data_IF_043187271474
#
_entry.id   IF_043187271474
#
_cell.length_a   1.000
_cell.length_b   1.000
_cell.length_c   1.000
_cell.angle_alpha   90.00
_cell.angle_beta   90.00
_cell.angle_gamma   90.00
#
_symmetry.space_group_name_H-M   'P 1'
#
loop_
_entity.id
_entity.type
_entity.pdbx_description
1 polymer ?
#
# COMPACT_ATOMS: atom_id res chain seq x y z
N UNK A 1 -8.64 26.64 24.17
CA UNK A 1 -8.94 26.50 23.10
C UNK A 1 -8.57 25.32 22.09
N UNK A 2 -10.09 25.36 21.37
CA UNK A 2 -10.39 24.46 20.87
C UNK A 2 -9.63 23.83 19.83
N UNK A 3 -9.66 22.85 19.04
CA UNK A 3 -8.81 22.00 17.98
C UNK A 3 -9.23 22.90 16.91
N UNK A 4 -9.80 23.77 16.58
CA UNK A 4 -10.11 24.51 15.19
C UNK A 4 -10.22 23.72 13.97
N UNK A 5 -11.23 22.62 14.34
CA UNK A 5 -11.62 21.49 13.35
C UNK A 5 -12.37 22.76 12.24
N UNK A 6 -13.46 23.27 12.57
CA UNK A 6 -14.02 23.74 12.24
C UNK A 6 -13.93 24.75 11.42
N UNK A 7 -12.80 25.54 11.58
CA UNK A 7 -11.68 26.57 10.74
C UNK A 7 -11.17 26.06 9.69
N UNK A 8 -10.19 24.75 9.81
CA UNK A 8 -9.74 23.70 9.20
C UNK A 8 -10.54 23.34 7.87
N UNK A 9 -11.60 23.13 8.47
CA UNK A 9 -12.53 22.62 7.46
C UNK A 9 -13.27 23.94 6.38
N UNK A 10 -13.56 24.90 6.65
CA UNK A 10 -13.81 25.88 5.71
C UNK A 10 -12.71 26.66 4.98
N UNK A 11 -11.51 26.78 5.95
CA UNK A 11 -10.00 26.61 4.53
C UNK A 11 -10.09 25.78 3.48
N UNK A 12 -10.16 24.10 3.86
CA UNK A 12 -10.50 23.58 2.45
C UNK A 12 -11.69 23.50 1.83
N UNK A 13 -12.39 23.65 2.31
CA UNK A 13 -13.47 24.04 1.08
C UNK A 13 -13.72 24.84 0.31
N UNK A 14 -13.08 26.48 1.03
CA UNK A 14 -12.34 27.09 0.21
C UNK A 14 -11.61 27.17 -0.70
N UNK A 15 -10.26 25.84 -0.21
CA UNK A 15 -9.79 25.83 -1.75
C UNK A 15 -10.00 24.66 -2.73
N UNK A 16 -11.12 23.80 -2.10
CA UNK A 16 -11.42 23.00 -2.73
C UNK A 16 -12.74 23.80 -3.82
N UNK A 17 -13.69 24.73 -3.72
CA UNK A 17 -14.67 25.42 -4.57
C UNK A 17 -13.96 26.18 -5.48
N UNK A 18 -12.21 26.59 -5.25
CA UNK A 18 -11.60 27.04 -6.06
C UNK A 18 -10.89 26.66 -7.46
N UNK A 19 -10.82 25.33 -6.84
CA UNK A 19 -10.01 24.43 -7.90
C UNK A 19 -10.99 24.03 -8.21
N UNK A 20 -12.80 23.94 -7.92
CA UNK A 20 -13.50 23.35 -9.74
C UNK A 20 -13.52 24.52 -10.59
N UNK A 21 -13.19 25.92 -9.97
CA UNK A 21 -13.50 26.47 -10.90
C UNK A 21 -12.16 27.01 -12.07
N UNK A 22 -10.97 25.89 -11.63
CA UNK A 22 -9.96 26.18 -12.11
C UNK A 22 -9.83 24.94 -12.85
N UNK A 23 -10.43 23.62 -12.92
CA UNK A 23 -10.48 22.44 -12.98
C UNK A 23 -9.80 22.07 -14.40
N UNK A 24 -10.03 22.93 -15.64
CA UNK A 24 -9.24 22.97 -16.51
C UNK A 24 -8.12 22.79 -17.12
N UNK A 25 -7.20 23.37 -15.81
CA UNK A 25 -5.67 23.48 -15.66
C UNK A 25 -5.12 22.16 -15.30
N UNK A 26 -3.59 22.33 -15.50
CA UNK A 26 -2.68 20.87 -15.27
C UNK A 26 -2.72 19.98 -14.31
N UNK A 27 -2.07 18.56 -14.25
CA UNK A 27 -2.03 17.81 -13.50
C UNK A 27 -1.51 18.09 -11.78
N UNK A 28 -1.00 19.00 -11.63
CA UNK A 28 -0.45 19.67 -10.28
C UNK A 28 -1.61 20.32 -9.30
N UNK A 29 -2.80 21.01 -10.15
CA UNK A 29 -3.70 21.16 -9.79
C UNK A 29 -4.65 20.64 -9.65
N UNK A 30 -4.75 19.29 -10.34
CA UNK A 30 -5.74 18.25 -9.63
C UNK A 30 -5.12 17.39 -8.62
N UNK A 31 -4.34 17.17 -9.01
CA UNK A 31 -3.64 16.56 -7.32
C UNK A 31 -3.78 16.81 -6.33
N UNK A 32 -3.45 18.22 -5.81
CA UNK A 32 -3.90 19.16 -5.03
C UNK A 32 -5.28 18.90 -4.87
N UNK A 33 -6.48 19.38 -5.38
CA UNK A 33 -7.59 19.22 -5.60
C UNK A 33 -8.36 17.60 -5.20
N UNK A 34 -8.13 17.15 -5.32
CA UNK A 34 -7.76 15.32 -4.58
C UNK A 34 -7.53 15.58 -3.58
N UNK A 35 -6.20 16.23 -2.95
CA UNK A 35 -5.75 15.54 -1.75
C UNK A 35 -6.51 16.82 -0.85
N UNK A 36 -6.75 18.32 -1.31
CA UNK A 36 -7.26 18.87 -0.36
C UNK A 36 -9.18 18.18 -0.10
N UNK A 37 -9.71 17.01 -0.88
CA UNK A 37 -11.06 16.29 -0.69
C UNK A 37 -10.75 15.23 0.10
N UNK A 38 -9.38 14.80 0.17
CA UNK A 38 -8.84 13.60 1.22
C UNK A 38 -8.69 14.32 2.32
N UNK A 39 -8.19 15.17 2.67
CA UNK A 39 -7.77 16.04 3.78
C UNK A 39 -9.00 16.26 4.25
N UNK A 40 -10.19 17.28 3.52
CA UNK A 40 -11.31 17.60 4.05
C UNK A 40 -12.05 16.02 4.95
N UNK A 41 -12.27 15.09 4.32
CA UNK A 41 -12.86 13.72 5.01
C UNK A 41 -12.15 13.42 6.22
N UNK A 42 -10.25 13.67 6.39
CA UNK A 42 -10.33 13.39 7.49
C UNK A 42 -10.59 14.15 8.49
N UNK A 43 -10.21 15.53 8.31
CA UNK A 43 -10.66 16.67 9.47
C UNK A 43 -12.04 16.46 9.82
N UNK A 44 -13.04 16.06 8.72
CA UNK A 44 -14.91 15.80 9.12
C UNK A 44 -14.45 14.64 10.20
N UNK A 45 -13.65 13.67 9.93
CA UNK A 45 -13.86 12.14 10.62
C UNK A 45 -13.16 12.65 12.05
N UNK A 46 -12.60 13.30 12.00
CA UNK A 46 -11.57 14.28 13.52
C UNK A 46 -12.71 14.72 14.38
N UNK A 47 -13.45 15.47 13.89
CA UNK A 47 -14.42 16.67 14.04
C UNK A 47 -15.37 15.19 14.39
N UNK A 48 -15.41 14.50 13.76
CA UNK A 48 -17.21 13.91 14.39
C UNK A 48 -16.52 12.94 15.76
N UNK A 49 -15.15 12.58 15.96
CA UNK A 49 -15.04 11.77 17.01
C UNK A 49 -14.64 12.75 18.21
N UNK A 50 -14.63 13.67 17.87
CA UNK A 50 -14.34 14.73 19.14
C UNK A 50 -15.17 15.96 19.40
N UNK A 51 -16.71 15.87 18.86
CA UNK A 51 -17.26 16.47 18.19
C UNK A 51 -18.14 17.72 19.69
N UNK A 52 -17.46 16.80 21.22
CA UNK A 52 -18.09 17.56 22.12
C UNK A 52 -17.12 18.16 23.39
N UNK A 53 -16.88 19.47 23.97
CA UNK A 53 -15.77 20.00 24.66
C UNK A 53 -15.80 18.79 25.70
N UNK A 54 -16.12 17.94 26.37
CA UNK A 54 -15.98 16.93 27.21
C UNK A 54 -14.92 15.94 26.17
N UNK A 55 -15.24 15.42 24.99
CA UNK A 55 -14.48 14.62 24.67
C UNK A 55 -13.10 15.21 24.93
N UNK A 56 -12.94 16.47 24.32
CA UNK A 56 -11.58 17.61 24.16
C UNK A 56 -10.82 17.77 25.65
N UNK A 57 -11.71 18.13 26.76
CA UNK A 57 -11.54 18.02 27.94
C UNK A 57 -10.76 16.59 28.66
N UNK A 58 -11.35 15.59 28.28
CA UNK A 58 -10.97 14.31 28.63
C UNK A 58 -9.71 14.31 27.91
N UNK A 59 -9.58 14.21 26.64
CA UNK A 59 -8.26 14.02 25.61
C UNK A 59 -7.28 15.09 26.18
N UNK A 60 -7.15 16.02 26.47
CA UNK A 60 -6.27 17.16 26.95
C UNK A 60 -5.76 16.82 28.89
N UNK A 61 -7.06 16.30 29.62
CA UNK A 61 -6.58 15.39 30.52
C UNK A 61 -5.67 14.09 30.43
N UNK A 62 -6.29 13.54 30.13
CA UNK A 62 -5.74 11.77 29.58
C UNK A 62 -4.79 11.53 28.51
N UNK A 63 -4.39 12.50 27.91
CA UNK A 63 -3.38 12.82 27.06
C UNK A 63 -2.94 13.94 26.43
N UNK A 64 -2.37 14.91 27.36
CA UNK A 64 -1.79 16.38 26.76
C UNK A 64 -1.39 16.34 25.66
N UNK A 65 -0.20 15.49 25.41
CA UNK A 65 0.64 15.22 24.61
C UNK A 65 0.07 15.03 23.00
N UNK A 66 -0.98 14.18 22.69
CA UNK A 66 -1.48 13.82 21.77
C UNK A 66 -2.99 14.91 21.22
N UNK A 67 -3.55 15.40 22.21
CA UNK A 67 -4.08 17.11 22.41
C UNK A 67 -3.29 17.81 21.63
N UNK A 68 -2.15 18.13 21.82
CA UNK A 68 -1.53 19.20 21.58
C UNK A 68 -0.83 18.74 19.87
N UNK A 69 -0.52 17.52 20.03
CA UNK A 69 0.15 16.75 18.27
C UNK A 69 -1.24 17.26 17.24
N UNK A 70 -2.86 17.01 17.99
CA UNK A 70 -3.26 16.83 17.38
C UNK A 70 -4.38 18.29 16.75
N UNK A 71 -3.60 19.04 17.35
CA UNK A 71 -4.14 20.57 17.69
C UNK A 71 -2.93 21.30 16.89
N UNK A 72 -2.18 21.07 16.90
CA UNK A 72 -1.08 21.73 15.69
C UNK A 72 -1.38 20.96 14.74
N UNK A 73 -1.18 19.48 14.04
CA UNK A 73 -1.77 19.14 12.83
C UNK A 73 -2.55 19.76 12.23
N UNK A 74 -3.84 19.87 13.31
CA UNK A 74 -4.74 20.70 12.66
C UNK A 74 -4.92 22.18 11.69
N UNK A 75 -4.23 22.95 12.64
CA UNK A 75 -3.23 24.18 12.74
C UNK A 75 -2.66 24.22 11.84
N UNK A 76 -2.02 23.47 11.43
CA UNK A 76 -1.35 23.29 10.21
C UNK A 76 -2.06 22.96 9.21
N UNK A 77 -2.86 21.99 9.12
CA UNK A 77 -3.86 21.73 7.74
C UNK A 77 -4.23 22.99 7.26
N UNK A 78 -4.56 23.98 8.40
CA UNK A 78 -6.06 25.12 8.59
C UNK A 78 -4.69 26.21 7.77
N UNK A 79 -3.65 26.29 7.63
CA UNK A 79 -2.44 27.09 7.38
C UNK A 79 -2.21 26.62 5.99
N UNK A 80 -1.80 25.10 5.71
CA UNK A 80 -1.63 24.89 4.50
C UNK A 80 -2.86 24.70 3.33
N UNK A 81 -3.73 24.41 3.86
CA UNK A 81 -5.10 25.01 3.18
C UNK A 81 -5.37 26.47 2.95
N UNK A 82 -5.30 27.15 3.15
CA UNK A 82 -4.90 28.86 3.26
C UNK A 82 -4.60 29.23 2.82
N UNK A 83 -2.84 28.66 2.01
CA UNK A 83 -1.86 29.01 1.25
C UNK A 83 -2.20 28.44 -0.30
N UNK A 84 -2.58 26.83 -0.28
CA UNK A 84 -3.43 26.43 -1.46
C UNK A 84 -4.35 27.66 -2.31
N UNK A 85 -5.58 27.35 -1.39
CA UNK A 85 -6.06 28.32 -1.53
C UNK A 85 -5.85 29.97 -2.34
N UNK A 86 -5.09 30.75 -1.92
CA UNK A 86 -4.37 31.78 -1.97
C UNK A 86 -4.00 31.53 -3.53
N UNK A 87 -2.95 30.51 -3.60
CA UNK A 87 -1.91 29.99 -5.08
C UNK A 87 -3.32 30.21 -5.81
N UNK A 88 -4.38 28.81 -5.54
CA UNK A 88 -5.59 28.51 -6.93
C UNK A 88 -6.15 30.03 -7.20
N UNK A 89 -6.28 31.29 -6.45
CA UNK A 89 -6.74 32.38 -6.26
C UNK A 89 -5.87 32.87 -7.43
N UNK A 90 -4.51 33.22 -7.79
CA UNK A 90 -3.83 33.71 -8.31
C UNK A 90 -4.23 33.05 -9.22
N UNK A 91 -4.15 31.84 -9.45
CA UNK A 91 -4.19 31.29 -10.99
C UNK A 91 -5.46 31.20 -11.92
N UNK A 92 -6.78 30.93 -11.09
CA UNK A 92 -7.79 31.78 -11.14
C UNK A 92 -8.29 33.39 -11.85
N UNK A 93 -7.79 34.08 -11.12
CA UNK A 93 -7.17 35.57 -11.40
C UNK A 93 -6.68 35.54 -12.87
N UNK A 94 -5.79 35.25 -13.20
CA UNK A 94 -5.13 35.08 -14.15
C UNK A 94 -5.55 34.37 -15.43
N UNK A 95 -6.49 33.06 -15.49
CA UNK A 95 -7.45 32.80 -16.36
C UNK A 95 -8.71 33.18 -16.33
N UNK A 96 -9.12 33.79 -15.66
CA UNK A 96 -10.65 35.05 -15.89
C UNK A 96 -9.63 35.97 -16.61
N UNK A 97 -9.04 36.57 -16.09
CA UNK A 97 -8.51 38.25 -16.81
C UNK A 97 -8.28 37.52 -18.63
N UNK A 98 -8.10 36.54 -18.97
CA UNK A 98 -7.60 36.07 -20.28
C UNK A 98 -9.04 35.24 -20.75
N UNK A 99 -9.89 35.13 -20.04
CA UNK A 99 -11.18 34.54 -20.89
C UNK A 99 -10.73 32.92 -20.90
N UNK A 100 -9.78 32.27 -19.66
CA UNK A 100 -9.56 30.99 -20.42
C UNK A 100 -8.33 30.82 -21.64
N UNK A 101 -8.18 31.99 -22.02
CA UNK A 101 -8.06 31.09 -23.90
C UNK A 101 -6.08 30.93 -23.25
N UNK A 102 -5.74 31.22 -21.84
CA UNK A 102 -4.23 30.81 -21.28
C UNK A 102 -4.32 29.37 -20.89
N UNK A 103 -5.21 28.56 -20.48
CA UNK A 103 -5.33 27.09 -20.55
C UNK A 103 -6.02 26.28 -21.76
N UNK A 104 -6.30 27.06 -22.51
CA UNK A 104 -6.88 26.54 -23.97
C UNK A 104 -5.37 26.35 -24.83
N UNK A 105 -4.28 27.36 -25.26
CA UNK A 105 -3.20 27.33 -26.09
C UNK A 105 -2.33 26.64 -24.77
N UNK A 106 -1.30 24.91 -25.47
CA UNK A 106 -0.40 25.14 -24.65
C UNK A 106 0.98 25.97 -24.64
N UNK A 107 1.00 26.66 -25.48
CA UNK A 107 2.23 27.67 -25.20
C UNK A 107 2.20 28.91 -24.00
N UNK A 108 0.71 29.41 -24.30
CA UNK A 108 0.51 30.29 -23.00
C UNK A 108 0.22 29.68 -21.58
N UNK A 109 -0.18 28.61 -21.56
CA UNK A 109 0.09 27.89 -20.18
C UNK A 109 1.49 27.54 -20.06
N UNK A 110 2.00 26.87 -21.13
CA UNK A 110 3.48 27.44 -20.57
C UNK A 110 4.70 27.97 -20.30
N UNK A 111 4.14 29.23 -20.98
CA UNK A 111 4.57 30.59 -20.55
C UNK A 111 4.10 31.28 -18.70
N UNK A 112 2.90 31.62 -18.73
CA UNK A 112 2.48 31.30 -17.61
C UNK A 112 2.63 30.35 -16.64
N UNK A 113 2.83 29.21 -16.85
CA UNK A 113 3.45 28.37 -15.31
C UNK A 113 4.94 28.57 -15.52
N UNK A 114 5.40 29.05 -16.69
CA UNK A 114 6.76 29.42 -16.50
C UNK A 114 7.15 31.00 -15.25
N UNK A 115 6.16 31.73 -15.55
CA UNK A 115 5.98 32.88 -14.88
C UNK A 115 5.87 32.64 -13.53
N UNK A 116 4.52 31.18 -13.42
CA UNK A 116 4.31 30.93 -12.01
C UNK A 116 5.16 29.44 -11.12
N UNK A 117 6.50 29.84 -12.01
CA UNK A 117 7.35 28.33 -11.69
C UNK A 117 6.82 27.82 -10.19
N UNK A 118 7.37 29.08 -9.24
CA UNK A 118 8.04 29.24 -8.33
C UNK A 118 6.67 28.64 -7.19
N UNK A 119 5.03 29.01 -7.98
CA UNK A 119 3.94 28.69 -7.69
C UNK A 119 3.49 26.87 -7.49
N UNK A 120 4.10 26.62 -8.61
CA UNK A 120 3.85 25.29 -8.78
C UNK A 120 4.62 24.27 -8.15
N UNK A 121 5.68 24.33 -7.99
CA UNK A 121 6.42 24.10 -6.96
C UNK A 121 6.26 23.92 -5.75
N UNK A 122 5.44 25.61 -4.71
CA UNK A 122 4.72 25.32 -3.96
C UNK A 122 3.45 24.72 -3.38
N UNK A 123 2.40 24.43 -4.64
CA UNK A 123 1.87 23.70 -4.42
C UNK A 123 2.10 22.24 -4.54
N UNK A 124 3.15 21.62 -5.05
CA UNK A 124 3.95 20.13 -4.90
C UNK A 124 4.60 20.56 -3.47
N UNK A 125 5.31 21.13 -2.93
CA UNK A 125 5.15 20.98 -1.51
C UNK A 125 4.48 21.22 -0.53
N UNK A 126 2.96 21.90 -0.87
CA UNK A 126 2.07 21.94 -0.02
C UNK A 126 1.32 20.70 -0.11
N UNK A 127 1.56 19.71 -1.23
CA UNK A 127 0.78 18.58 -1.63
C UNK A 127 1.20 17.41 -0.35
N UNK A 128 2.90 17.53 -0.51
CA UNK A 128 3.58 16.86 0.45
C UNK A 128 3.40 17.07 1.83
N UNK A 129 3.43 18.24 2.35
CA UNK A 129 2.85 18.34 3.51
C UNK A 129 1.70 18.20 4.22
N UNK A 130 0.29 18.23 2.64
CA UNK A 130 -0.81 18.00 3.50
C UNK A 130 -0.83 16.51 3.38
N UNK A 131 0.00 15.74 2.73
CA UNK A 131 0.52 13.73 2.74
C UNK A 131 0.50 14.13 4.22
N UNK A 132 1.60 14.52 4.78
CA UNK A 132 2.10 14.27 5.93
C UNK A 132 1.29 14.33 7.28
N UNK A 133 0.63 15.87 7.03
CA UNK A 133 -0.54 15.84 8.27
C UNK A 133 -1.89 15.25 8.20
N UNK A 134 -1.81 14.43 7.09
CA UNK A 134 -2.92 13.52 6.78
C UNK A 134 -2.00 11.96 7.55
N UNK A 135 -0.86 11.40 7.32
CA UNK A 135 -0.48 10.61 7.84
C UNK A 135 -0.24 10.38 9.54
N UNK A 136 -0.44 11.53 9.89
CA UNK A 136 -0.14 12.26 11.30
C UNK A 136 -1.63 12.26 12.30
N UNK A 137 -2.78 12.08 11.32
CA UNK A 137 -4.31 12.21 11.69
C UNK A 137 -4.73 10.98 11.86
N UNK A 138 -3.73 10.30 10.51
CA UNK A 138 -4.02 8.61 10.92
C UNK A 138 -3.89 7.73 11.76
N UNK A 139 -2.74 8.10 12.02
CA UNK A 139 -1.74 7.65 13.20
C UNK A 139 -2.95 8.38 14.65
N UNK A 140 -3.55 9.13 14.39
CA UNK A 140 -4.03 9.53 15.72
C UNK A 140 -5.11 9.04 15.74
N UNK A 141 -6.09 8.20 14.54
CA UNK A 141 -6.84 7.93 14.59
C UNK A 141 -7.22 6.60 14.95
N UNK A 142 -6.23 5.96 15.03
CA UNK A 142 -5.61 4.28 15.79
C UNK A 142 -5.11 4.56 17.10
N UNK A 143 -4.53 6.00 17.56
CA UNK A 143 -4.01 5.92 18.78
C UNK A 143 -5.48 6.33 20.12
N UNK A 144 -6.36 7.14 19.35
CA UNK A 144 -8.09 7.70 20.21
C UNK A 144 -8.35 6.51 20.00
N UNK A 145 -8.66 5.28 19.34
CA UNK A 145 -9.46 4.22 18.76
C UNK A 145 -8.98 3.48 20.26
N UNK A 146 -7.63 3.37 20.17
CA UNK A 146 -6.90 2.37 21.20
C UNK A 146 -7.25 2.82 22.49
N UNK A 147 -7.09 4.16 22.34
CA UNK A 147 -7.97 5.18 23.75
C UNK A 147 -9.25 4.60 24.49
N UNK A 148 -10.17 4.82 23.67
CA UNK A 148 -11.52 4.70 23.72
C UNK A 148 -12.08 2.87 23.46
N UNK A 149 -11.20 1.91 22.67
CA UNK A 149 -11.57 0.74 23.36
C UNK A 149 -10.74 0.20 24.42
N UNK A 150 -9.88 0.80 25.30
CA UNK A 150 -9.64 0.72 26.50
C UNK A 150 -10.24 1.30 27.54
N UNK A 151 -11.63 2.00 27.47
CA UNK A 151 -12.39 1.80 28.36
C UNK A 151 -13.39 1.16 28.80
N UNK A 152 -13.17 -0.03 28.59
CA UNK A 152 -14.46 -1.17 28.80
C UNK A 152 -15.68 -0.28 29.63
N UNK A 153 -16.48 -1.32 29.48
CA UNK A 153 -17.79 -1.06 30.12
C UNK A 153 -17.74 -1.69 31.16
N UNK A 154 -17.13 -1.29 31.99
CA UNK A 154 -17.25 -1.31 33.76
C UNK A 154 -18.69 -1.06 33.88
N UNK A 155 -19.29 -2.54 34.64
CA UNK A 155 -20.40 -2.66 35.25
C UNK A 155 -21.63 -1.99 34.61
N UNK A 156 -22.02 -3.24 34.16
CA UNK A 156 -23.22 -3.68 34.42
C UNK A 156 -22.95 -5.30 35.48
N UNK A 157 -23.58 -5.32 36.43
CA UNK A 157 -23.85 -6.34 37.87
C UNK A 157 -24.67 -7.59 36.91
N UNK A 158 -24.07 -8.56 36.52
CA UNK A 158 -24.25 -9.98 36.00
C UNK A 158 -25.56 -10.58 37.14
N UNK A 159 -26.76 -10.41 36.97
CA UNK A 159 -27.31 -11.59 37.87
C UNK A 159 -26.66 -13.04 38.01
N UNK A 160 -26.24 -13.07 39.70
CA UNK A 160 -25.50 -14.51 39.80
C UNK A 160 -26.82 -16.04 39.65
N UNK A 161 -26.59 -16.55 38.76
CA UNK A 161 -27.62 -17.71 38.60
C UNK A 161 -26.62 -18.71 39.04
N UNK A 162 -26.95 -19.87 39.82
CA UNK A 162 -26.36 -20.76 40.08
C UNK A 162 -26.08 -21.97 38.76
N UNK A 163 -24.86 -22.40 39.32
CA UNK A 163 -24.06 -23.41 38.02
C UNK A 163 -24.94 -24.85 38.25
N UNK A 164 -26.35 -25.28 36.90
CA UNK A 164 -26.48 -26.67 37.16
C UNK A 164 -25.58 -27.30 36.72
N UNK A 165 -25.53 -28.62 37.18
CA UNK A 165 -24.14 -29.78 36.72
C UNK A 165 -24.72 -30.00 35.23
N UNK A 166 -23.66 -29.76 34.27
CA UNK A 166 -23.52 -30.15 33.22
C UNK A 166 -23.14 -31.92 32.55
N UNK A 167 -23.89 -32.49 31.81
CA UNK A 167 -23.67 -33.72 31.53
C UNK A 167 -22.06 -33.73 31.13
N UNK A 168 -21.43 -34.67 31.64
CA UNK A 168 -20.11 -34.88 30.52
C UNK A 168 -20.24 -35.22 28.94
N UNK A 169 -19.77 -34.80 28.14
CA UNK A 169 -19.37 -34.88 26.76
C UNK A 169 -18.32 -35.60 26.90
N UNK A 170 -18.28 -36.96 26.17
CA UNK A 170 -16.74 -37.47 25.71
C UNK A 170 -15.87 -36.30 25.10
N UNK A 171 -14.51 -36.28 25.16
CA UNK A 171 -13.24 -35.84 25.05
C UNK A 171 -13.41 -35.77 23.23
N UNK A 172 -13.88 -34.64 23.66
CA UNK A 172 -13.55 -34.32 21.53
C UNK A 172 -11.62 -34.20 20.96
N UNK A 173 -11.29 -35.32 20.16
CA UNK A 173 -10.12 -35.53 19.31
C UNK A 173 -9.92 -34.24 19.28
N UNK A 174 -8.27 -33.80 19.52
CA UNK A 174 -8.37 -32.63 19.32
C UNK A 174 -7.64 -32.55 17.41
N UNK A 175 -8.59 -31.26 17.25
CA UNK A 175 -8.71 -30.84 16.28
C UNK A 175 -7.09 -30.73 15.63
N UNK A 176 -7.13 -30.96 14.12
CA UNK A 176 -5.49 -30.56 14.01
C UNK A 176 -5.44 -29.17 13.73
N UNK A 177 -4.35 -28.67 14.61
CA UNK A 177 -3.65 -27.61 14.48
C UNK A 177 -3.80 -26.76 13.34
N UNK A 178 -3.86 -25.22 13.05
CA UNK A 178 -3.22 -24.58 11.76
C UNK A 178 -2.41 -24.77 11.60
N UNK A 179 -2.56 -25.71 9.83
CA UNK A 179 -1.55 -25.52 9.31
C UNK A 179 -0.35 -24.66 9.07
N UNK A 180 0.96 -24.74 8.51
CA UNK A 180 1.55 -23.22 8.43
C UNK A 180 1.60 -23.28 7.33
N UNK A 181 1.71 -21.68 6.78
CA UNK A 181 1.70 -21.26 5.20
C UNK A 181 2.72 -21.98 4.34
N UNK A 182 2.05 -22.27 3.43
CA UNK A 182 2.82 -22.90 2.46
C UNK A 182 2.83 -22.70 0.83
N UNK A 183 1.85 -21.25 0.43
CA UNK A 183 1.73 -21.30 -0.77
C UNK A 183 2.00 -19.22 -0.80
N UNK A 184 2.12 -18.80 -1.38
CA UNK A 184 2.60 -17.56 -1.71
C UNK A 184 2.59 -16.83 -3.08
N UNK A 185 1.37 -15.83 -3.78
CA UNK A 185 1.36 -15.34 -5.03
C UNK A 185 2.30 -13.06 -4.78
N UNK A 186 2.89 -12.85 -5.81
CA UNK A 186 3.17 -11.72 -5.64
C UNK A 186 2.52 -10.89 -6.72
N UNK A 187 1.66 -9.84 -6.43
CA UNK A 187 0.82 -9.39 -7.54
C UNK A 187 1.45 -7.69 -7.34
N UNK A 188 1.24 -7.42 -9.28
CA UNK A 188 1.53 -5.96 -8.98
C UNK A 188 0.73 -5.75 -10.14
N UNK A 189 0.62 -4.26 -11.13
CA UNK A 189 0.27 -3.83 -11.91
C UNK A 189 0.20 -4.87 -12.90
N UNK A 190 1.66 -5.11 -13.53
CA UNK A 190 1.61 -5.68 -14.66
C UNK A 190 2.76 -6.90 -14.89
N UNK A 191 2.81 -7.49 -13.81
CA UNK A 191 4.18 -8.23 -13.81
C UNK A 191 5.64 -8.69 -14.48
N UNK A 192 5.80 -7.54 -14.50
CA UNK A 192 7.17 -7.13 -15.18
C UNK A 192 8.31 -6.18 -14.13
N UNK A 193 7.80 -5.96 -13.04
CA UNK A 193 8.92 -5.42 -12.11
C UNK A 193 9.02 -5.95 -10.58
N UNK A 194 7.91 -5.39 -9.47
CA UNK A 194 7.91 -5.44 -8.49
C UNK A 194 7.30 -7.21 -8.14
N UNK A 195 6.63 -7.17 -8.63
CA UNK A 195 5.90 -8.69 -8.72
C UNK A 195 6.87 -10.18 -8.95
N UNK A 196 7.80 -9.96 -9.97
CA UNK A 196 8.91 -10.59 -10.68
C UNK A 196 10.09 -10.94 -9.95
N UNK A 197 10.77 -9.37 -8.68
CA UNK A 197 11.76 -8.89 -7.97
C UNK A 197 11.37 -9.83 -6.77
N UNK A 198 9.86 -10.12 -5.98
CA UNK A 198 9.58 -10.60 -4.89
C UNK A 198 9.78 -12.35 -5.02
N UNK A 199 9.12 -12.80 -6.49
CA UNK A 199 9.23 -14.53 -7.06
C UNK A 199 10.56 -14.44 -7.27
N UNK A 200 11.61 -13.67 -7.53
CA UNK A 200 13.04 -14.16 -7.94
C UNK A 200 14.16 -14.43 -6.73
N UNK A 201 13.43 -13.22 -5.95
CA UNK A 201 13.79 -13.04 -4.50
C UNK A 201 14.23 -14.32 -3.15
N UNK A 202 12.75 -14.76 -3.89
CA UNK A 202 12.09 -15.97 -2.88
C UNK A 202 13.14 -17.53 -3.50
N UNK A 203 13.53 -17.44 -4.70
CA UNK A 203 13.99 -18.33 -5.48
C UNK A 203 15.47 -18.10 -5.05
N UNK A 204 16.29 -17.12 -4.82
CA UNK A 204 17.47 -16.60 -4.13
C UNK A 204 17.48 -17.01 -2.60
N UNK A 205 16.91 -16.96 -1.92
CA UNK A 205 16.04 -17.62 -0.30
C UNK A 205 15.93 -18.95 0.01
N UNK A 206 15.70 -19.32 -1.43
CA UNK A 206 15.36 -21.03 -1.44
C UNK A 206 16.47 -21.81 -1.49
N UNK A 207 17.53 -20.98 -2.80
CA UNK A 207 18.12 -21.93 -2.80
C UNK A 207 19.68 -21.88 -1.51
N UNK A 208 19.53 -20.46 -1.31
CA UNK A 208 20.21 -20.10 0.08
C UNK A 208 19.93 -21.03 1.27
N UNK A 209 18.71 -21.05 1.99
CA UNK A 209 18.13 -21.94 2.66
C UNK A 209 18.85 -23.64 2.48
N UNK A 210 17.75 -23.58 1.50
CA UNK A 210 18.27 -25.43 1.26
C UNK A 210 19.60 -25.73 1.04
N UNK A 211 20.63 -25.29 0.89
CA UNK A 211 22.12 -25.35 0.37
C UNK A 211 22.67 -25.30 2.13
N UNK A 212 22.53 -24.57 3.00
CA UNK A 212 22.70 -24.61 3.98
C UNK A 212 21.93 -25.55 5.37
N UNK A 213 21.03 -26.51 4.69
CA UNK A 213 20.25 -27.71 5.59
C UNK A 213 19.25 -27.21 6.45
N UNK A 214 19.05 -25.71 6.26
CA UNK A 214 17.79 -25.47 7.13
C UNK A 214 16.73 -25.13 6.12
N UNK A 215 15.50 -25.65 7.07
CA UNK A 215 14.13 -25.86 6.51
C UNK A 215 13.57 -24.36 5.70
N UNK A 216 13.05 -24.69 4.81
CA UNK A 216 12.36 -23.71 3.66
C UNK A 216 10.75 -24.42 3.65
N UNK A 217 10.05 -23.18 4.68
CA UNK A 217 8.52 -23.98 4.58
C UNK A 217 7.48 -23.59 3.34
N UNK A 218 7.68 -22.78 2.38
CA UNK A 218 7.00 -22.59 1.55
C UNK A 218 7.21 -23.46 0.42
N UNK A 219 6.17 -24.45 -0.43
CA UNK A 219 6.56 -25.16 -1.28
C UNK A 219 6.15 -24.35 -2.76
N UNK A 220 5.32 -23.61 -2.73
CA UNK A 220 4.76 -22.95 -3.92
C UNK A 220 4.57 -21.28 -4.00
N UNK A 221 5.37 -20.57 -4.93
CA UNK A 221 5.60 -19.34 -4.94
C UNK A 221 5.55 -19.06 -6.55
N UNK A 222 4.58 -17.70 -6.91
CA UNK A 222 4.56 -17.06 -7.84
C UNK A 222 4.57 -15.58 -8.01
N UNK A 223 4.37 -15.28 -9.47
CA UNK A 223 3.92 -13.86 -9.88
C UNK A 223 2.90 -13.51 -10.69
N UNK A 224 2.15 -12.39 -11.18
CA UNK A 224 0.90 -12.46 -11.19
C UNK A 224 0.71 -10.37 -11.51
N UNK A 225 0.17 -10.39 -12.57
CA UNK A 225 0.04 -8.65 -12.95
C UNK A 225 -1.94 -8.78 -12.69
N UNK A 226 -2.15 -7.87 -11.97
CA UNK A 226 -3.87 -7.19 -12.24
C UNK A 226 -4.14 -6.70 -13.73
N UNK A 227 -3.37 -6.04 -14.70
CA UNK A 227 -3.62 -5.51 -15.64
C UNK A 227 -3.41 -6.44 -17.00
N UNK A 228 -2.95 -7.55 -16.34
CA UNK A 228 -2.75 -8.38 -18.05
C UNK A 228 -3.62 -9.48 -18.43
N UNK A 229 -3.45 -10.07 -19.52
CA UNK A 229 -4.63 -10.49 -20.51
C UNK A 229 -4.47 -11.96 -20.40
N UNK A 230 -2.85 -12.34 -20.86
CA UNK A 230 -2.41 -13.76 -20.81
C UNK A 230 -2.64 -14.59 -19.65
N UNK A 231 -2.83 -15.42 -19.39
CA UNK A 231 -3.40 -15.81 -18.45
C UNK A 231 -4.31 -15.95 -17.03
N UNK A 232 -5.08 -14.28 -17.56
CA UNK A 232 -5.12 -13.69 -16.34
C UNK A 232 -6.75 -14.96 -16.61
N UNK A 233 -7.37 -15.26 -15.21
CA UNK A 233 -8.79 -15.52 -15.15
C UNK A 233 -10.12 -14.76 -14.76
N UNK A 234 -9.70 -14.03 -14.63
CA UNK A 234 -10.16 -12.65 -14.24
C UNK A 234 -10.76 -11.62 -14.74
N UNK A 235 -10.90 -11.78 -16.17
CA UNK A 235 -10.74 -10.34 -16.74
C UNK A 235 -11.99 -10.05 -16.94
N UNK A 236 -13.28 -10.66 -17.09
CA UNK A 236 -14.66 -10.02 -16.87
C UNK A 236 -14.89 -9.52 -15.76
N UNK A 237 -14.67 -10.28 -13.94
CA UNK A 237 -14.45 -9.75 -13.04
C UNK A 237 -14.10 -8.33 -13.38
N UNK A 238 -12.28 -8.46 -13.50
CA UNK A 238 -12.03 -6.79 -13.42
C UNK A 238 -12.71 -5.32 -14.34
N UNK A 239 -12.86 -6.19 -15.13
CA UNK A 239 -13.79 -4.83 -16.58
C UNK A 239 -15.04 -4.60 -15.61
N UNK A 240 -15.72 -5.24 -14.67
CA UNK A 240 -17.24 -5.13 -14.07
C UNK A 240 -16.44 -4.19 -12.66
N UNK A 241 -15.47 -4.35 -11.97
CA UNK A 241 -15.08 -3.49 -10.83
C UNK A 241 -15.19 -1.96 -10.95
N UNK A 242 -15.75 -1.54 -9.67
CA UNK A 242 -15.66 0.07 -9.56
C UNK A 242 -14.13 1.25 -8.95
N UNK A 243 -13.86 1.42 -9.56
CA UNK A 243 -13.74 1.77 -11.12
C UNK A 243 -12.88 0.75 -11.58
N UNK A 244 -13.32 0.80 -13.13
CA UNK A 244 -13.29 -0.84 -13.80
C UNK A 244 -11.85 -0.39 -14.28
N UNK A 245 -11.65 -1.61 -14.57
CA UNK A 245 -9.90 -2.10 -15.18
C UNK A 245 -9.85 -2.11 -16.53
N UNK A 246 -9.68 -1.14 -17.08
CA UNK A 246 -9.52 -1.02 -18.96
C UNK A 246 -8.37 -1.45 -19.76
N UNK A 247 -7.18 -0.30 -18.85
CA UNK A 247 -5.73 -0.96 -19.54
C UNK A 247 -5.27 -2.31 -19.64
N UNK A 248 -6.31 -3.16 -19.87
CA UNK A 248 -5.30 -4.41 -19.89
C UNK A 248 -4.12 -4.37 -20.89
N UNK A 249 -3.39 -5.64 -20.89
CA UNK A 249 -1.91 -5.44 -21.52
C UNK A 249 -2.00 -6.86 -22.04
N UNK A 250 -1.49 -7.41 -23.01
CA UNK A 250 -1.59 -8.25 -23.79
C UNK A 250 -0.89 -9.99 -22.74
N UNK A 251 0.47 -9.72 -22.28
CA UNK A 251 1.26 -10.69 -21.15
C UNK A 251 2.42 -10.68 -21.81
N UNK A 252 2.64 -10.69 -23.14
CA UNK A 252 4.18 -10.83 -23.87
C UNK A 252 5.51 -9.93 -23.30
N UNK A 253 5.20 -8.94 -22.46
CA UNK A 253 6.12 -8.22 -21.68
C UNK A 253 7.34 -8.93 -20.84
N UNK A 254 8.59 -8.77 -21.38
CA UNK A 254 9.48 -9.20 -20.35
C UNK A 254 9.31 -8.53 -19.18
N UNK A 255 10.34 -9.24 -18.53
CA UNK A 255 10.55 -8.10 -16.89
C UNK A 255 11.44 -6.87 -17.17
N UNK A 256 10.86 -5.63 -16.52
CA UNK A 256 12.22 -4.75 -16.68
C UNK A 256 13.17 -4.68 -16.45
N UNK A 257 14.47 -4.88 -17.44
CA UNK A 257 15.81 -5.21 -16.94
C UNK A 257 16.59 -4.53 -16.12
N UNK A 258 16.56 -3.61 -15.76
CA UNK A 258 16.94 -2.35 -14.65
C UNK A 258 16.46 -2.85 -13.26
N UNK A 259 14.86 -3.57 -13.24
CA UNK A 259 14.92 -4.05 -12.15
C UNK A 259 14.96 -5.61 -11.76
N UNK A 260 15.46 -6.32 -12.62
CA UNK A 260 16.19 -7.68 -12.93
C UNK A 260 17.67 -7.25 -12.43
N UNK A 261 18.02 -6.41 -12.64
CA UNK A 261 19.85 -5.64 -12.33
C UNK A 261 19.84 -5.62 -10.65
N UNK A 262 18.62 -4.40 -10.50
CA UNK A 262 18.34 -4.06 -8.94
C UNK A 262 18.76 -5.37 -8.21
N UNK A 263 17.49 -6.37 -8.08
CA UNK A 263 17.91 -7.74 -7.64
C UNK A 263 19.63 -8.24 -7.59
N UNK A 264 20.04 -8.67 -8.81
CA UNK A 264 20.43 -9.72 -9.22
C UNK A 264 22.08 -8.63 -8.54
N UNK A 265 22.55 -7.82 -8.64
CA UNK A 265 23.65 -6.70 -8.39
C UNK A 265 24.39 -7.45 -7.11
N UNK A 266 23.51 -7.95 -6.18
CA UNK A 266 24.11 -8.23 -4.56
C UNK A 266 24.92 -8.81 -5.08
N UNK A 267 25.89 -8.39 -4.32
CA UNK A 267 27.17 -9.42 -3.76
C UNK A 267 26.78 -10.59 -2.91
N UNK A 268 25.85 -10.18 -2.05
CA UNK A 268 25.13 -11.18 -1.10
C UNK A 268 24.73 -12.69 -1.63
N UNK A 269 24.07 -12.98 -3.15
CA UNK A 269 23.88 -14.13 -3.67
C UNK A 269 25.28 -14.13 -4.76
N UNK A 270 26.40 -14.01 -4.58
CA UNK A 270 27.00 -13.87 -5.67
C UNK A 270 27.74 -16.25 -5.85
N UNK A 271 26.78 -16.33 -6.01
CA UNK A 271 27.21 -17.96 -6.17
C UNK A 271 26.46 -18.85 -7.71
N UNK A 272 26.90 -20.03 -7.53
CA UNK A 272 26.43 -20.72 -8.89
C UNK A 272 24.64 -20.52 -9.35
N UNK A 273 24.42 -20.79 -8.20
CA UNK A 273 22.81 -20.96 -8.66
C UNK A 273 21.74 -19.28 -8.64
N UNK A 274 23.25 -18.06 -9.13
CA UNK A 274 22.17 -16.61 -8.87
C UNK A 274 22.19 -16.73 -10.46
N UNK A 275 23.22 -17.29 -11.15
CA UNK A 275 22.87 -17.20 -12.87
C UNK A 275 21.61 -17.72 -13.45
N UNK A 276 21.18 -19.31 -13.30
CA UNK A 276 20.36 -20.16 -13.97
C UNK A 276 19.03 -19.00 -12.83
N UNK A 277 18.73 -18.70 -12.35
CA UNK A 277 17.46 -18.00 -11.59
C UNK A 277 17.49 -16.73 -12.06
N UNK A 278 18.70 -16.18 -12.72
CA UNK A 278 18.68 -14.49 -13.37
C UNK A 278 18.02 -15.23 -14.67
N UNK A 279 18.55 -16.00 -15.22
CA UNK A 279 18.30 -16.31 -16.78
C UNK A 279 16.17 -16.71 -16.76
N UNK A 280 16.09 -17.64 -15.74
CA UNK A 280 14.58 -17.92 -15.56
C UNK A 280 14.00 -16.61 -15.66
N UNK A 281 14.12 -15.79 -14.27
CA UNK A 281 13.43 -14.41 -14.41
C UNK A 281 13.65 -13.43 -15.66
N UNK A 282 14.95 -13.57 -16.33
CA UNK A 282 15.05 -12.83 -17.45
C UNK A 282 13.95 -13.42 -18.71
N UNK A 283 13.80 -14.59 -18.75
CA UNK A 283 12.65 -15.33 -19.93
C UNK A 283 11.66 -15.40 -19.27
N UNK A 284 11.11 -15.01 -18.11
CA UNK A 284 9.54 -15.25 -18.03
C UNK A 284 8.89 -14.22 -19.01
N UNK A 285 7.71 -14.14 -19.26
CA UNK A 285 6.37 -13.28 -19.64
C UNK A 285 5.79 -13.11 -18.46
N UNK A 286 5.20 -11.42 -18.77
CA UNK A 286 4.36 -10.75 -17.35
C UNK A 286 3.11 -11.81 -17.95
N UNK A 287 2.36 -12.32 -16.57
CA UNK A 287 0.96 -13.22 -16.47
C UNK A 287 0.13 -12.71 -15.36
N UNK A 288 -1.38 -12.40 -16.04
CA UNK A 288 -2.40 -12.55 -15.20
C UNK A 288 -2.74 -13.74 -14.07
N UNK A 289 -3.82 -12.71 -13.77
CA UNK A 289 -4.62 -13.56 -12.40
C UNK A 289 -4.49 -15.58 -12.76
N UNK A 290 -4.13 -16.06 -11.84
CA UNK A 290 -4.41 -17.96 -11.94
C UNK A 290 -5.88 -17.49 -11.38
N UNK A 291 -6.53 -18.78 -12.15
CA UNK A 291 -7.90 -19.26 -11.59
C UNK A 291 -8.11 -19.42 -10.61
N UNK A 292 -7.33 -20.29 -9.60
CA UNK A 292 -6.70 -20.98 -8.46
C UNK A 292 -6.22 -19.67 -7.38
N UNK A 293 -6.31 -18.20 -7.49
CA UNK A 293 -5.84 -16.91 -6.74
C UNK A 293 -6.09 -17.23 -5.57
N UNK A 294 -7.86 -17.58 -4.94
CA UNK A 294 -8.12 -17.71 -3.67
C UNK A 294 -8.08 -18.47 -3.11
N UNK A 295 -7.96 -19.71 -3.76
CA UNK A 295 -8.03 -21.13 -3.45
C UNK A 295 -6.83 -21.70 -3.24
N UNK A 296 -5.91 -21.57 -4.01
CA UNK A 296 -4.46 -22.35 -4.24
C UNK A 296 -3.37 -21.72 -3.65
N UNK A 297 -3.02 -20.34 -2.46
CA UNK A 297 -2.61 -19.30 -2.83
C UNK A 297 -3.04 -18.92 -1.07
N UNK A 298 -1.62 -19.18 0.20
CA UNK A 298 -2.27 -18.89 1.66
C UNK A 298 -2.13 -17.35 1.70
N UNK A 299 -1.35 -16.87 0.72
CA UNK A 299 -0.94 -15.24 0.91
C UNK A 299 -1.19 -15.05 -0.53
N UNK A 300 -1.27 -13.71 -0.33
CA UNK A 300 -1.56 -12.77 -1.80
C UNK A 300 -0.74 -11.60 -1.37
N UNK A 301 0.61 -11.44 -1.96
CA UNK A 301 1.39 -10.33 -1.44
C UNK A 301 1.21 -9.08 -2.59
N UNK A 302 0.98 -7.58 -2.18
CA UNK A 302 0.62 -7.02 -3.05
C UNK A 302 1.46 -5.49 -2.07
N UNK A 303 1.66 -4.50 -3.18
CA UNK A 303 2.56 -3.36 -3.45
C UNK A 303 2.12 -1.85 -2.48
N UNK A 304 0.90 -2.11 -3.29
CA UNK A 304 0.17 -0.75 -2.57
C UNK A 304 -0.96 -0.90 -2.02
N UNK A 305 -1.77 0.06 -1.57
CA UNK A 305 -2.97 -0.71 -0.61
C UNK A 305 -4.17 -0.49 -2.09
N UNK A 306 -4.06 0.55 -3.28
CA UNK A 306 -4.84 0.12 -4.60
C UNK A 306 -4.76 -1.20 -4.61
N UNK A 307 -3.93 -1.83 -4.90
CA UNK A 307 -3.45 -3.51 -5.79
C UNK A 307 -4.34 -4.63 -4.44
N UNK A 308 -5.00 -3.99 -3.40
CA UNK A 308 -5.16 -4.65 -2.11
C UNK A 308 -6.65 -4.48 -2.43
N UNK A 309 -7.35 -3.35 -2.84
CA UNK A 309 -8.65 -2.67 -2.27
C UNK A 309 -8.93 -3.40 -3.99
N UNK A 310 -8.45 -3.41 -4.93
CA UNK A 310 -8.62 -4.21 -6.05
C UNK A 310 -8.96 -5.74 -6.13
N UNK A 311 -7.81 -6.56 -5.21
CA UNK A 311 -8.40 -7.86 -5.08
C UNK A 311 -8.84 -8.32 -4.25
N UNK A 312 -9.57 -7.15 -3.01
CA UNK A 312 -10.46 -7.23 -2.44
C UNK A 312 -11.83 -7.40 -3.06
N UNK A 313 -11.78 -5.96 -3.59
CA UNK A 313 -13.08 -6.08 -4.28
C UNK A 313 -13.09 -7.61 -5.30
N UNK A 314 -12.17 -7.84 -6.28
CA UNK A 314 -12.41 -8.69 -6.82
C UNK A 314 -13.00 -10.02 -6.48
N UNK A 315 -12.10 -10.26 -5.12
CA UNK A 315 -12.28 -11.65 -4.03
C UNK A 315 -14.24 -11.80 -4.04
N UNK A 316 -14.14 -10.43 -3.52
CA UNK A 316 -15.79 -10.49 -3.40
C UNK A 316 -16.91 -10.80 -4.57
N UNK A 317 -16.22 -10.29 -5.73
CA UNK A 317 -16.94 -9.95 -7.04
C UNK A 317 -17.38 -11.66 -7.35
N UNK A 318 -15.94 -12.59 -6.98
CA UNK A 318 -16.04 -14.11 -7.25
C UNK A 318 -16.32 -14.70 -6.14
N UNK A 319 -16.82 -14.56 -4.98
CA UNK A 319 -17.57 -15.09 -3.63
C UNK A 319 -18.70 -14.99 -3.66
N UNK A 320 -19.17 -14.13 -4.52
CA UNK A 320 -20.82 -14.13 -4.29
C UNK A 320 -21.61 -14.85 -4.94
N UNK A 321 -21.22 -15.99 -5.40
CA UNK A 321 -22.11 -16.88 -6.09
C UNK A 321 -22.25 -18.12 -5.44
N UNK A 322 -21.54 -18.64 -4.46
CA UNK A 322 -21.89 -19.36 -3.74
C UNK A 322 -21.15 -19.79 -2.61
N UNK A 323 -22.05 -19.86 -1.11
CA UNK A 323 -21.28 -20.11 0.58
C UNK A 323 -19.89 -21.14 0.58
N UNK A 324 -19.95 -22.25 -0.55
CA UNK A 324 -18.93 -22.85 -0.22
C UNK A 324 -18.07 -22.05 -1.06
N UNK A 325 -17.70 -21.25 -2.51
CA UNK A 325 -17.09 -20.46 -2.87
C UNK A 325 -16.28 -19.85 -2.31
N UNK A 326 -17.57 -18.95 -1.17
CA UNK A 326 -16.72 -18.25 -0.49
C UNK A 326 -15.98 -18.26 0.67
N UNK A 327 -16.18 -19.81 1.19
CA UNK A 327 -15.47 -19.93 1.96
C UNK A 327 -13.87 -20.47 1.82
N UNK A 328 -14.31 -21.43 0.50
CA UNK A 328 -12.66 -21.30 -0.26
C UNK A 328 -11.93 -20.98 -0.68
N UNK A 329 -12.46 -19.39 -0.83
CA UNK A 329 -11.64 -17.99 -1.73
C UNK A 329 -11.36 -16.79 -0.01
N UNK A 330 -12.21 -17.69 1.11
CA UNK A 330 -11.55 -16.64 2.31
C UNK A 330 -9.98 -17.30 3.20
N UNK A 331 -9.70 -18.26 2.11
CA UNK A 331 -8.15 -19.11 2.66
C UNK A 331 -7.19 -17.86 2.41
N UNK A 332 -7.31 -17.40 1.38
CA UNK A 332 -5.85 -16.38 0.65
C UNK A 332 -5.89 -15.49 1.65
N UNK A 333 -4.76 -14.89 2.24
CA UNK A 333 -4.79 -13.64 3.22
C UNK A 333 -4.07 -12.55 2.07
N UNK A 334 -4.80 -11.27 1.37
CA UNK A 334 -4.35 -10.43 0.59
C UNK A 334 -3.51 -9.48 1.86
N UNK A 335 -2.89 -9.58 1.74
CA UNK A 335 -1.84 -8.74 2.72
C UNK A 335 -0.58 -7.84 1.77
N UNK A 336 -0.36 -6.30 2.14
CA UNK A 336 0.49 -5.78 1.82
C UNK A 336 1.95 -5.54 2.54
N UNK A 337 2.69 -6.32 1.54
CA UNK A 337 4.13 -6.64 1.66
C UNK A 337 4.67 -5.44 2.79
N UNK A 338 4.63 -4.46 2.42
CA UNK A 338 5.92 -2.99 3.40
C UNK A 338 5.02 -3.48 4.98
N UNK A 339 4.07 -4.01 5.10
CA UNK A 339 3.51 -4.00 6.65
C UNK A 339 5.20 -4.90 7.28
N UNK A 340 5.63 -5.96 6.50
CA UNK A 340 6.27 -6.47 7.19
C UNK A 340 7.85 -6.29 7.74
N UNK A 341 8.25 -4.54 6.57
CA UNK A 341 9.65 -3.98 6.52
C UNK A 341 9.41 -3.18 8.04
N UNK A 342 8.44 -2.96 8.17
CA UNK A 342 8.37 -2.08 9.58
C UNK A 342 8.78 -0.34 8.87
N UNK A 343 8.60 0.07 7.76
CA UNK A 343 9.01 1.13 7.24
C UNK A 343 7.66 2.34 7.80
N UNK A 344 8.47 3.81 7.98
CA UNK A 344 7.49 4.80 8.09
C UNK A 344 5.94 4.90 6.58
N UNK A 345 6.53 4.20 5.47
CA UNK A 345 5.42 4.16 4.50
C UNK A 345 5.90 2.46 4.65
N UNK A 346 4.31 2.16 4.02
CA UNK A 346 4.45 0.88 3.96
C UNK A 346 4.17 0.17 2.39
N UNK A 347 3.71 1.35 1.74
CA UNK A 347 3.71 1.02 0.50
C UNK A 347 4.43 1.21 -0.75
N UNK A 348 4.90 0.29 -1.10
CA UNK A 348 5.96 0.24 -2.45
C UNK A 348 5.80 0.41 -3.44
N UNK A 349 5.29 2.01 -4.07
CA UNK A 349 5.13 2.54 -5.80
C UNK A 349 6.04 1.59 -6.68
N UNK A 350 5.72 1.71 -7.70
CA UNK A 350 6.90 1.38 -8.98
C UNK A 350 7.47 3.14 -8.69
N UNK A 351 8.62 2.90 -9.42
CA UNK A 351 9.15 3.92 -9.47
C UNK A 351 8.64 4.79 -10.75
N UNK A 352 9.04 6.29 -10.17
CA UNK A 352 8.36 7.28 -11.59
C UNK A 352 9.07 7.23 -12.48
N UNK A 353 8.65 7.27 -13.30
CA UNK A 353 9.00 7.58 -14.55
C UNK A 353 10.24 8.66 -14.87
N UNK A 354 11.51 8.54 -14.99
CA UNK A 354 12.79 9.18 -15.05
C UNK A 354 13.11 8.90 -16.73
N UNK A 355 13.15 9.85 -17.52
CA UNK A 355 14.35 9.63 -18.76
C UNK A 355 15.75 9.27 -18.60
N UNK A 356 16.47 9.27 -17.02
CA UNK A 356 17.47 9.43 -16.77
C UNK A 356 17.74 7.96 -16.29
N UNK A 357 18.59 6.81 -16.67
CA UNK A 357 18.91 5.68 -17.14
C UNK A 357 19.36 5.61 -15.26
N UNK A 358 20.10 6.44 -14.86
CA UNK A 358 20.74 5.90 -13.56
C UNK A 358 20.17 6.48 -12.38
N UNK A 359 19.30 7.42 -12.88
CA UNK A 359 18.10 7.77 -11.48
C UNK A 359 16.95 6.50 -11.34
N UNK A 360 16.57 6.12 -12.95
CA UNK A 360 15.74 5.19 -12.73
C UNK A 360 16.07 3.81 -12.07
N UNK A 361 17.60 3.44 -11.91
CA UNK A 361 18.50 2.17 -11.92
C UNK A 361 18.09 2.28 -10.36
N UNK A 362 19.01 3.37 -9.54
CA UNK A 362 18.84 4.03 -8.14
C UNK A 362 17.74 3.65 -7.56
N UNK A 363 16.38 4.44 -8.29
CA UNK A 363 15.04 4.18 -7.60
C UNK A 363 14.92 2.14 -7.55
N UNK A 364 14.78 1.55 -9.02
CA UNK A 364 14.86 0.53 -8.59
C UNK A 364 15.68 -0.53 -7.57
N UNK A 365 17.09 0.15 -7.37
CA UNK A 365 17.84 -0.71 -6.49
C UNK A 365 17.05 -0.06 -5.24
N UNK A 366 16.33 0.86 -4.36
CA UNK A 366 16.04 1.42 -3.27
C UNK A 366 14.67 0.67 -3.39
N UNK A 367 13.78 0.28 -4.32
CA UNK A 367 12.56 -0.80 -4.59
C UNK A 367 12.85 -2.18 -3.93
N UNK A 368 14.03 -2.65 -5.08
CA UNK A 368 14.57 -3.98 -4.50
C UNK A 368 14.90 -3.87 -3.15
N UNK A 369 15.61 -3.27 -2.46
CA UNK A 369 15.81 -3.48 -0.86
C UNK A 369 15.04 -3.35 0.20
N UNK A 370 13.73 -2.84 -0.40
CA UNK A 370 12.66 -2.57 0.38
C UNK A 370 11.78 -3.98 0.18
N UNK A 371 11.55 -4.34 -0.76
CA UNK A 371 11.09 -5.55 -1.26
C UNK A 371 11.94 -6.49 -0.47
N UNK A 372 12.87 -6.88 -0.31
CA UNK A 372 14.01 -8.07 0.12
C UNK A 372 14.00 -7.94 1.39
N UNK A 373 13.23 -6.52 2.49
CA UNK A 373 13.61 -6.28 3.75
C UNK A 373 12.62 -7.35 3.97
N UNK A 374 11.38 -6.74 3.61
CA UNK A 374 9.59 -6.93 3.64
C UNK A 374 10.01 -8.60 3.40
N UNK A 375 10.03 -9.06 2.43
CA UNK A 375 9.78 -10.31 2.60
C UNK A 375 10.92 -11.05 3.47
N UNK A 376 12.18 -10.86 3.69
CA UNK A 376 12.56 -11.83 4.94
C UNK A 376 11.90 -12.12 6.19
N UNK A 377 11.47 -10.40 6.52
CA UNK A 377 10.36 -10.26 7.43
C UNK A 377 9.14 -10.84 7.40
N UNK A 378 8.80 -11.19 6.38
CA UNK A 378 7.61 -11.78 6.25
C UNK A 378 7.62 -13.84 6.58
N UNK A 379 8.82 -13.87 6.00
CA UNK A 379 9.12 -15.59 6.31
C UNK A 379 9.38 -15.58 7.66
N UNK A 380 10.28 -14.56 8.34
CA UNK A 380 10.60 -15.30 9.50
C UNK A 380 9.41 -14.78 10.35
N UNK A 381 8.36 -14.65 10.04
CA UNK A 381 7.07 -14.06 11.01
C UNK A 381 5.77 -15.22 11.03
N UNK A 382 5.92 -15.29 9.16
CA UNK A 382 4.65 -16.25 8.75
C UNK A 382 5.13 -17.53 8.90
N UNK A 383 6.58 -17.71 8.40
CA UNK A 383 7.21 -18.98 8.24
C UNK A 383 8.01 -19.22 9.46
N UNK A 384 8.59 -18.39 10.44
CA UNK A 384 9.72 -19.31 11.17
C UNK A 384 10.86 -19.26 10.57
N UNK A 385 11.28 -18.81 9.28
CA UNK A 385 12.23 -18.78 8.25
C UNK A 385 13.29 -18.43 9.30
N UNK A 386 14.69 -18.73 9.43
CA UNK A 386 15.63 -18.15 10.05
C UNK A 386 16.72 -17.96 8.95
N UNK A 387 17.23 -16.60 8.77
CA UNK A 387 18.58 -16.38 7.92
C UNK A 387 19.37 -17.64 8.09
N UNK A 388 20.06 -18.66 6.95
CA UNK A 388 20.95 -19.02 7.18
C UNK A 388 22.82 -18.55 7.65
N UNK A 389 23.53 -19.11 8.54
CA UNK A 389 25.09 -18.04 9.22
C UNK A 389 25.91 -18.09 8.25
N UNK A 390 26.45 -16.94 8.32
CA UNK A 390 27.18 -16.43 7.25
C UNK A 390 28.48 -17.39 7.30
N UNK A 391 28.92 -18.60 8.71
CA UNK A 391 29.36 -19.65 8.86
C UNK A 391 29.76 -20.63 7.38
N UNK A 392 28.35 -20.54 7.08
CA UNK A 392 27.75 -21.74 6.59
C UNK A 392 27.84 -21.03 4.84
N UNK A 393 28.39 -20.13 4.53
CA UNK A 393 28.65 -19.45 3.42
C UNK A 393 29.89 -20.97 2.56
N UNK A 394 30.54 -21.27 3.13
CA UNK A 394 31.26 -22.45 2.09
C UNK A 394 30.22 -23.34 1.41
N UNK A 395 29.22 -23.61 1.76
CA UNK A 395 28.59 -24.62 1.66
C UNK A 395 27.57 -24.20 -0.12
N UNK A 396 27.53 -22.99 -0.18
CA UNK A 396 27.07 -22.72 -1.00
C UNK A 396 27.56 -22.41 -2.80
N UNK A 397 29.08 -22.90 -2.65
CA UNK A 397 30.37 -22.97 -3.28
C UNK A 397 29.97 -24.41 -4.40
N UNK A 398 29.78 -25.26 -3.60
CA UNK A 398 29.62 -26.60 -3.93
C UNK A 398 28.51 -26.86 -5.04
N UNK A 399 29.30 -27.44 -6.29
CA UNK A 399 28.05 -28.08 -7.15
C UNK A 399 26.81 -28.85 -6.47
N UNK A 400 25.73 -28.92 -7.01
CA UNK A 400 24.54 -29.25 -6.24
C UNK A 400 24.98 -31.07 -7.01
N UNK A 401 24.95 -32.26 -6.56
CA UNK A 401 25.22 -33.29 -7.02
C UNK A 401 23.55 -33.49 -7.05
N UNK A 402 22.88 -33.50 -8.30
CA UNK A 402 21.51 -34.04 -8.57
C UNK A 402 21.35 -34.94 -8.33
#
# INVERSE_FOLDING_TARGET
>A
MSVGFGEALEAIKLGIELYQKVKASREEVSNMGNRLREVKIQVELAQELLPRQDRENVLRTTSPKLFDTIHDTVQEIKKNANVAHTILKDWNKIGSRLKGAVWINPTMADFWSGVLKGKAGDLRDLNDKLVANQTTLDSWFIKVAALGFLQPQQQQPQPNLAPSPKPRRPSRSPSPGPRPPSSVIFIDSFNSGRSVIGQSYLFLLHQWTTLTKNPFILTKWDSAGLRVRSGSAYIKELSNLTPPITNLTPGESKPFSLALSALFDNKMFNYPYKAPIRQNASNRRARGLPADLFSGYDFILVFTRDERDILEKLRDSVGGASMVTRKANSRARIVLLGEYGHHANTEIPPPAKSDDEAESRESWQRIARKIKTCIKAFLTKETGWAAPRKEDGHLQGQPVQT
#
